data_IF_639526654651
#
_entry.id   IF_639526654651
#
_cell.length_a   1.000
_cell.length_b   1.000
_cell.length_c   1.000
_cell.angle_alpha   90.00
_cell.angle_beta   90.00
_cell.angle_gamma   90.00
#
_symmetry.space_group_name_H-M   'P 1'
#
loop_
_entity.id
_entity.type
_entity.pdbx_description
1 polymer ?
#
# COMPACT_ATOMS: atom_id res chain seq x y z
N UNK A 1 -0.54 -23.67 -8.25
CA UNK A 1 0.69 -23.09 -8.36
C UNK A 1 1.41 -22.64 -7.40
N UNK A 2 2.76 -22.04 -7.65
CA UNK A 2 3.70 -21.42 -6.42
C UNK A 2 3.81 -20.24 -6.73
N UNK A 3 4.70 -19.46 -6.02
CA UNK A 3 4.65 -18.20 -5.57
C UNK A 3 5.80 -17.72 -7.14
N UNK A 4 6.86 -18.67 -7.41
CA UNK A 4 7.72 -18.11 -8.60
C UNK A 4 6.70 -18.43 -9.83
N UNK A 5 6.01 -19.19 -9.81
CA UNK A 5 5.44 -19.77 -11.13
C UNK A 5 4.21 -18.13 -10.84
N UNK A 6 3.70 -18.30 -10.44
CA UNK A 6 2.90 -16.96 -10.17
C UNK A 6 3.81 -15.77 -10.38
N UNK A 7 4.81 -15.19 -9.91
CA UNK A 7 5.30 -14.11 -10.28
C UNK A 7 5.91 -13.96 -11.75
N UNK A 8 6.28 -15.06 -12.56
CA UNK A 8 6.75 -15.09 -13.46
C UNK A 8 5.55 -14.70 -14.67
N UNK A 9 4.58 -15.48 -14.39
CA UNK A 9 3.51 -15.36 -15.52
C UNK A 9 2.78 -13.82 -15.03
N UNK A 10 3.00 -13.29 -14.09
CA UNK A 10 3.16 -11.55 -13.98
C UNK A 10 4.27 -10.48 -14.27
N UNK A 11 4.81 -11.57 -15.08
CA UNK A 11 6.34 -10.82 -15.53
C UNK A 11 7.20 -10.36 -14.23
N UNK A 12 7.23 -10.59 -13.76
CA UNK A 12 7.99 -10.45 -12.40
C UNK A 12 9.82 -11.08 -12.81
N UNK A 13 10.98 -10.90 -13.23
CA UNK A 13 11.87 -11.41 -13.59
C UNK A 13 13.05 -10.89 -12.63
N UNK A 14 14.04 -11.73 -12.43
CA UNK A 14 15.20 -11.74 -11.30
C UNK A 14 15.94 -10.54 -11.13
N UNK A 15 15.57 -9.55 -12.32
CA UNK A 15 16.16 -8.32 -12.32
C UNK A 15 15.11 -7.52 -12.23
N UNK A 16 13.81 -7.10 -12.18
CA UNK A 16 12.95 -6.53 -12.06
C UNK A 16 12.97 -5.36 -11.09
N UNK A 17 14.18 -5.70 -10.34
CA UNK A 17 14.77 -4.61 -9.52
C UNK A 17 16.24 -4.32 -9.34
N UNK A 18 16.76 -3.70 -9.44
CA UNK A 18 18.73 -3.02 -9.53
C UNK A 18 19.01 -3.66 -7.96
N UNK A 19 20.16 -3.95 -8.24
CA UNK A 19 21.14 -4.28 -6.81
C UNK A 19 20.56 -3.23 -6.18
N UNK A 20 20.78 -1.68 -6.37
CA UNK A 20 20.77 -0.59 -5.80
C UNK A 20 19.39 -0.13 -5.15
N UNK A 21 18.51 -0.69 -6.16
CA UNK A 21 16.91 -0.23 -5.32
C UNK A 21 16.43 -1.84 -4.29
N UNK A 22 16.88 -2.74 -4.26
CA UNK A 22 16.98 -3.59 -2.66
C UNK A 22 17.95 -3.54 -1.78
N UNK A 23 19.32 -2.50 -2.18
CA UNK A 23 20.09 -2.21 -1.12
C UNK A 23 19.57 -0.64 -0.39
N UNK A 24 18.89 -0.09 -1.07
CA UNK A 24 17.46 1.10 -0.29
C UNK A 24 16.39 0.43 0.14
N UNK A 25 15.99 -0.50 -0.36
CA UNK A 25 15.06 -1.21 0.24
C UNK A 25 15.31 -1.70 1.83
N UNK A 26 16.12 -2.47 1.47
CA UNK A 26 17.12 -3.11 2.81
C UNK A 26 17.36 -2.15 4.00
N UNK A 27 17.74 -1.35 3.47
CA UNK A 27 18.74 0.38 4.20
C UNK A 27 17.08 1.08 5.05
N UNK A 28 16.83 1.63 3.60
CA UNK A 28 15.83 2.73 4.79
C UNK A 28 14.48 2.10 4.48
N UNK A 29 14.28 1.31 4.32
CA UNK A 29 12.99 0.31 4.45
C UNK A 29 12.10 1.18 3.35
N UNK A 30 12.19 1.61 2.31
CA UNK A 30 11.22 2.04 1.41
C UNK A 30 11.81 1.98 0.31
N UNK A 31 11.33 2.87 -1.26
CA UNK A 31 11.13 2.45 -2.11
C UNK A 31 10.77 3.40 -3.57
N UNK A 32 10.86 4.67 -3.87
CA UNK A 32 10.50 4.95 -5.00
C UNK A 32 10.41 4.63 -6.24
N UNK A 33 9.39 4.16 -6.97
CA UNK A 33 9.18 3.24 -8.25
C UNK A 33 8.49 4.85 -8.99
N UNK A 34 9.18 5.50 -9.66
CA UNK A 34 8.18 6.64 -10.71
C UNK A 34 8.01 6.22 -11.92
N UNK A 35 7.34 6.68 -12.42
CA UNK A 35 6.53 6.29 -13.77
C UNK A 35 5.59 5.10 -13.94
N UNK A 36 5.35 4.64 -12.73
CA UNK A 36 4.40 3.29 -13.02
C UNK A 36 2.91 3.59 -13.44
N UNK A 37 2.12 4.45 -13.13
CA UNK A 37 1.21 4.92 -13.82
C UNK A 37 1.48 6.07 -14.67
N UNK A 38 0.70 6.08 -15.90
CA UNK A 38 0.90 7.05 -16.91
C UNK A 38 -0.13 7.99 -16.22
N UNK A 39 -0.41 9.20 -16.99
CA UNK A 39 -1.27 10.35 -16.38
C UNK A 39 -2.63 10.40 -16.44
N UNK A 40 -2.90 9.06 -18.02
CA UNK A 40 -3.96 8.98 -18.19
C UNK A 40 -5.02 7.87 -17.24
N UNK A 41 -3.72 6.78 -16.34
CA UNK A 41 -4.17 5.69 -15.26
C UNK A 41 -4.66 6.00 -14.46
N UNK A 42 -4.06 7.09 -14.19
CA UNK A 42 -4.22 8.33 -13.19
C UNK A 42 -5.21 9.01 -12.77
N UNK A 43 -5.62 9.58 -14.41
CA UNK A 43 -6.87 10.07 -14.35
C UNK A 43 -7.82 9.52 -14.40
N UNK A 44 -8.00 7.91 -15.08
CA UNK A 44 -8.95 7.06 -14.93
C UNK A 44 -9.76 6.88 -13.96
N UNK A 45 -8.38 6.25 -12.80
CA UNK A 45 -8.50 5.51 -11.25
C UNK A 45 -9.38 6.31 -10.63
N UNK A 46 -8.83 7.95 -10.74
CA UNK A 46 -9.07 8.94 -9.91
C UNK A 46 -10.68 9.41 -10.24
N UNK A 47 -11.18 9.41 -11.04
CA UNK A 47 -12.71 9.42 -12.23
C UNK A 47 -13.37 8.10 -11.15
N UNK A 48 -12.77 6.73 -11.65
CA UNK A 48 -13.59 6.13 -10.93
C UNK A 48 -13.80 6.07 -9.33
N UNK A 49 -12.68 6.38 -8.83
CA UNK A 49 -12.59 6.44 -7.11
C UNK A 49 -13.58 7.97 -6.97
N UNK A 50 -13.94 8.98 -7.46
CA UNK A 50 -15.03 9.90 -7.35
C UNK A 50 -16.61 9.03 -7.82
N UNK A 51 -16.22 8.34 -8.54
CA UNK A 51 -17.94 7.61 -8.87
C UNK A 51 -18.27 7.10 -7.83
N UNK A 52 -17.49 5.75 -7.15
CA UNK A 52 -17.40 4.95 -6.37
C UNK A 52 -17.91 5.68 -4.79
N UNK A 53 -17.40 6.30 -4.31
CA UNK A 53 -17.12 7.50 -3.23
C UNK A 53 -18.79 7.91 -3.39
N UNK A 54 -19.48 8.56 -4.37
CA UNK A 54 -20.66 8.93 -4.78
C UNK A 54 -21.92 7.81 -4.72
N UNK A 55 -21.27 6.68 -4.64
CA UNK A 55 -22.24 5.98 -4.76
C UNK A 55 -22.27 4.94 -3.48
N UNK A 56 -21.28 4.68 -2.41
CA UNK A 56 -21.06 4.35 -1.33
C UNK A 56 -21.80 5.02 -0.20
N UNK A 57 -21.44 6.69 -0.36
CA UNK A 57 -21.56 7.49 0.57
C UNK A 57 -21.14 7.46 1.72
N UNK A 58 -22.01 7.55 2.87
CA UNK A 58 -21.41 6.84 4.54
C UNK A 58 -20.96 5.53 4.58
N UNK A 59 -21.49 4.37 3.56
CA UNK A 59 -21.08 3.56 3.61
C UNK A 59 -19.59 2.74 2.93
N UNK A 60 -18.79 3.89 2.49
CA UNK A 60 -17.53 3.65 1.93
C UNK A 60 -16.43 3.40 2.52
N UNK A 61 -15.40 2.58 2.39
CA UNK A 61 -14.02 2.15 3.50
C UNK A 61 -14.81 0.99 4.91
N UNK A 62 -16.24 1.07 4.81
CA UNK A 62 -16.44 -0.12 6.08
C UNK A 62 -16.19 -1.56 5.97
N UNK A 63 -15.99 -2.14 5.07
CA UNK A 63 -15.08 -3.81 4.54
C UNK A 63 -14.12 -3.92 5.36
N UNK A 64 -13.60 -2.67 5.85
CA UNK A 64 -12.07 -2.63 6.49
C UNK A 64 -12.17 -1.89 7.68
N UNK A 65 -12.31 -0.52 7.42
CA UNK A 65 -12.42 0.40 8.81
C UNK A 65 -12.48 1.98 7.99
N UNK A 66 -13.15 2.54 8.54
CA UNK A 66 -13.40 3.89 8.48
C UNK A 66 -12.45 4.69 9.36
N UNK A 67 -11.80 5.86 8.94
CA UNK A 67 -10.53 6.26 9.03
C UNK A 67 -11.43 8.15 9.18
N UNK A 68 -11.14 8.85 10.56
CA UNK A 68 -11.71 10.73 10.70
C UNK A 68 -10.19 11.17 9.74
N UNK A 69 -11.04 12.16 8.99
CA UNK A 69 -10.26 13.21 8.53
C UNK A 69 -9.73 12.47 6.61
N UNK A 70 -10.14 11.53 6.35
CA UNK A 70 -10.56 10.83 5.30
C UNK A 70 -11.10 10.09 4.46
N UNK A 71 -11.19 10.19 3.53
CA UNK A 71 -12.11 9.72 2.26
C UNK A 71 -11.55 8.13 2.02
N UNK A 72 -12.05 7.06 2.32
CA UNK A 72 -11.30 5.66 2.30
C UNK A 72 -12.37 4.71 1.47
N UNK A 73 -12.59 4.49 0.33
CA UNK A 73 -13.30 3.47 -0.20
C UNK A 73 -12.18 1.21 -0.18
N UNK A 74 -12.33 0.83 0.30
CA UNK A 74 -12.16 -0.49 0.65
C UNK A 74 -12.76 -1.66 -0.50
N UNK A 75 -12.00 -3.03 -0.42
CA UNK A 75 -12.33 -3.87 -1.47
C UNK A 75 -12.52 -3.38 -2.93
N UNK A 76 -11.08 -2.65 -3.13
CA UNK A 76 -11.00 -2.28 -4.19
C UNK A 76 -10.75 -3.50 -5.19
N UNK A 77 -10.45 -4.63 -5.04
CA UNK A 77 -10.26 -5.81 -5.93
C UNK A 77 -11.47 -5.91 -7.04
N UNK A 78 -12.63 -5.96 -6.04
CA UNK A 78 -14.19 -6.39 -6.72
C UNK A 78 -14.83 -5.08 -7.47
N UNK A 79 -13.84 -4.02 -6.97
CA UNK A 79 -14.94 -2.69 -7.58
C UNK A 79 -14.48 -2.10 -9.25
N UNK A 80 -13.80 -2.26 -9.42
CA UNK A 80 -12.48 -2.19 -10.82
C UNK A 80 -11.57 -2.52 -11.38
N UNK A 81 -11.65 -2.76 -12.60
CA UNK A 81 -10.49 -4.27 -13.38
C UNK A 81 -9.24 -2.78 -13.39
N UNK A 82 -9.58 -1.44 -13.34
CA UNK A 82 -8.07 -0.37 -13.27
C UNK A 82 -7.39 -0.34 -11.72
N UNK A 83 -8.14 -1.41 -10.92
CA UNK A 83 -7.44 -1.45 -9.68
C UNK A 83 -6.29 -2.78 -9.65
N UNK A 84 -6.37 -3.61 -10.86
CA UNK A 84 -5.53 -4.99 -10.30
C UNK A 84 -4.26 -4.49 -10.63
N UNK A 85 -4.09 -3.39 -11.36
CA UNK A 85 -2.59 -3.10 -11.33
C UNK A 85 -1.63 -2.88 -10.15
N UNK A 86 -2.59 -2.71 -9.24
CA UNK A 86 -2.12 -3.05 -7.59
C UNK A 86 -1.37 -3.99 -6.75
N UNK A 87 -1.96 -5.05 -7.46
CA UNK A 87 -1.46 -6.27 -7.01
C UNK A 87 -0.82 -6.96 -8.33
N UNK A 88 -0.53 -6.88 -9.23
CA UNK A 88 -0.15 -7.30 -10.72
C UNK A 88 1.21 -7.02 -11.35
N UNK A 89 1.30 -5.71 -10.99
CA UNK A 89 2.98 -5.01 -11.41
C UNK A 89 4.10 -5.33 -11.33
N UNK A 90 4.60 -6.13 -12.04
CA UNK A 90 6.04 -6.30 -11.81
C UNK A 90 7.13 -5.94 -10.97
N UNK A 91 7.48 -4.44 -10.96
CA UNK A 91 8.14 -4.00 -10.11
C UNK A 91 7.69 -3.62 -8.27
N UNK A 92 6.79 -3.78 -8.11
CA UNK A 92 5.63 -3.68 -6.97
C UNK A 92 6.02 -4.87 -6.45
N UNK A 93 5.50 -6.11 -7.24
CA UNK A 93 5.72 -7.60 -6.85
C UNK A 93 6.63 -8.17 -6.96
N UNK A 94 7.80 -7.41 -7.33
CA UNK A 94 9.45 -8.02 -7.23
C UNK A 94 9.73 -6.84 -5.73
N UNK A 95 9.72 -6.22 -5.50
CA UNK A 95 9.72 -5.34 -4.64
C UNK A 95 9.08 -6.30 -2.86
N UNK A 96 7.95 -6.68 -3.23
CA UNK A 96 7.33 -7.71 -2.49
C UNK A 96 7.73 -8.51 -2.13
N UNK A 97 8.02 -9.29 -3.19
CA UNK A 97 9.06 -10.66 -2.71
C UNK A 97 10.29 -10.44 -2.63
N UNK A 98 10.87 -9.35 -2.27
CA UNK A 98 12.35 -9.19 -1.98
C UNK A 98 12.49 -9.03 -0.43
N UNK A 99 11.20 -8.45 0.17
CA UNK A 99 11.07 -8.11 1.53
C UNK A 99 10.69 -9.50 2.67
N UNK A 100 9.22 -9.99 1.62
CA UNK A 100 8.49 -10.93 2.39
C UNK A 100 8.23 -13.02 1.59
N UNK A 101 9.45 -12.70 0.70
CA UNK A 101 9.44 -14.01 -0.35
C UNK A 101 8.37 -14.38 -0.52
N UNK A 102 7.50 -15.22 0.65
CA UNK A 102 6.50 -15.95 0.29
C UNK A 102 4.96 -14.65 0.78
N UNK A 103 3.89 -14.04 0.11
CA UNK A 103 3.49 -13.40 0.14
C UNK A 103 1.85 -13.37 -0.16
N UNK A 104 0.68 -12.61 -0.05
CA UNK A 104 0.06 -12.50 -0.20
C UNK A 104 -0.74 -10.80 -0.38
N UNK A 105 -1.66 -10.25 -1.30
CA UNK A 105 -2.56 -9.63 -1.01
C UNK A 105 -3.39 -9.37 0.22
N UNK A 106 -3.28 -8.56 0.93
CA UNK A 106 -4.27 -8.57 2.30
C UNK A 106 -5.46 -7.60 2.32
N UNK A 107 -5.37 -6.25 1.63
CA UNK A 107 -6.33 -5.35 1.35
C UNK A 107 -6.01 -4.57 0.40
N UNK A 108 -6.65 -4.24 -0.60
CA UNK A 108 -6.77 -2.66 -1.13
C UNK A 108 -7.48 -1.98 -1.29
N UNK A 109 -7.40 -0.50 -0.76
CA UNK A 109 -7.87 0.25 -0.54
C UNK A 109 -7.65 1.89 -0.98
N UNK A 110 -8.33 2.65 -1.01
CA UNK A 110 -8.04 4.38 -1.39
C UNK A 110 -8.28 4.71 0.15
N UNK A 111 -7.22 5.39 0.31
CA UNK A 111 -7.27 7.01 1.14
C UNK A 111 -6.97 8.41 0.56
N UNK A 112 -7.63 9.25 1.24
CA UNK A 112 -7.81 10.63 0.41
C UNK A 112 -7.41 11.69 1.82
N UNK A 113 -6.45 12.06 2.10
CA UNK A 113 -6.22 12.85 3.38
C UNK A 113 -6.95 14.60 3.12
N UNK A 114 -8.14 14.44 3.85
CA UNK A 114 -8.95 15.66 3.62
C UNK A 114 -8.13 17.47 4.19
N UNK A 115 -8.64 18.31 3.37
CA UNK A 115 -8.28 19.56 3.84
C UNK A 115 -8.31 19.84 5.60
N UNK A 116 -6.76 20.16 5.71
CA UNK A 116 -6.99 20.20 7.44
C UNK A 116 -6.92 19.08 8.40
N UNK A 117 -6.84 18.15 7.37
CA UNK A 117 -6.94 16.69 8.11
C UNK A 117 -5.58 15.57 7.90
N UNK A 118 -5.88 14.42 8.09
CA UNK A 118 -4.89 13.43 7.66
C UNK A 118 -3.58 12.84 8.54
N UNK A 119 -3.38 13.69 9.54
CA UNK A 119 -2.16 13.74 10.69
C UNK A 119 -2.07 12.50 11.90
N UNK A 120 -1.10 11.56 11.57
CA UNK A 120 -1.49 10.32 12.14
C UNK A 120 -0.24 10.54 12.95
N UNK A 121 0.14 9.64 14.28
CA UNK A 121 1.16 9.76 15.07
C UNK A 121 1.99 8.19 14.14
N UNK A 122 3.14 8.53 14.40
CA UNK A 122 3.80 7.61 13.64
C UNK A 122 3.48 6.27 14.43
N UNK A 123 3.53 4.70 13.26
CA UNK A 123 3.22 3.73 13.67
C UNK A 123 3.57 2.99 12.94
N UNK A 124 3.65 1.62 13.20
CA UNK A 124 4.39 0.54 12.43
C UNK A 124 2.85 -0.44 11.62
N UNK A 125 2.61 -0.53 10.80
CA UNK A 125 1.45 -1.07 10.22
C UNK A 125 1.24 -3.16 11.14
N UNK A 126 1.89 -3.59 11.82
CA UNK A 126 1.82 -4.32 12.21
C UNK A 126 2.03 -4.14 13.97
N UNK A 127 1.29 -5.05 15.00
CA UNK A 127 0.48 -4.99 16.34
C UNK A 127 2.10 -4.63 17.21
N UNK A 128 2.86 -5.75 16.52
CA UNK A 128 4.28 -5.67 17.75
C UNK A 128 5.64 -5.58 16.71
N UNK A 129 6.99 -4.91 16.85
CA UNK A 129 8.18 -5.14 16.71
C UNK A 129 8.64 -6.10 16.51
N UNK A 130 9.05 -6.67 15.26
CA UNK A 130 9.65 -8.03 14.92
C UNK A 130 11.30 -7.75 14.38
N UNK A 131 12.04 -9.01 14.47
CA UNK A 131 13.57 -8.79 14.54
C UNK A 131 13.49 -8.44 13.11
N UNK A 132 14.76 -7.65 12.96
CA UNK A 132 15.32 -7.13 11.42
C UNK A 132 15.38 -8.27 10.47
N UNK A 133 15.18 -8.69 9.15
CA UNK A 133 14.64 -9.43 8.47
C UNK A 133 13.32 -10.71 8.58
N UNK A 134 12.50 -10.49 10.15
CA UNK A 134 11.91 -11.23 10.17
C UNK A 134 10.46 -10.67 9.80
N UNK A 135 10.39 -10.09 8.85
CA UNK A 135 9.08 -8.92 8.22
C UNK A 135 8.04 -9.64 7.53
N UNK A 136 6.93 -8.86 8.29
CA UNK A 136 6.02 -9.59 8.10
C UNK A 136 4.73 -9.20 6.64
N UNK A 137 4.81 -7.75 7.20
CA UNK A 137 3.94 -7.07 5.99
C UNK A 137 5.25 -6.06 5.22
N UNK A 138 4.29 -5.93 4.48
CA UNK A 138 4.88 -4.86 3.38
C UNK A 138 3.81 -4.53 2.45
N UNK A 139 3.90 -2.73 2.51
CA UNK A 139 2.91 -2.01 1.61
C UNK A 139 2.98 -1.04 -0.10
N UNK A 140 2.74 -0.61 -0.59
CA UNK A 140 2.45 0.07 -1.70
C UNK A 140 1.68 1.44 -1.30
N UNK A 141 2.24 2.60 -1.77
CA UNK A 141 1.63 3.52 -1.62
C UNK A 141 1.78 4.51 -3.17
N UNK A 142 0.07 4.46 -3.71
CA UNK A 142 0.17 4.68 -4.94
C UNK A 142 -0.10 6.28 -5.55
N UNK A 143 0.42 7.02 -5.69
CA UNK A 143 0.05 8.23 -5.67
C UNK A 143 -0.54 8.58 -6.41
N UNK A 144 -1.85 8.83 -6.13
CA UNK A 144 -2.97 9.56 -6.94
C UNK A 144 -3.10 11.51 -7.94
N UNK A 145 -2.34 12.01 -6.77
CA UNK A 145 -2.03 12.95 -6.40
C UNK A 145 -0.38 13.68 -6.78
N UNK A 146 0.09 14.65 -6.80
CA UNK A 146 1.59 15.02 -6.29
C UNK A 146 1.18 15.03 -4.65
N UNK A 147 2.36 13.96 -4.20
CA UNK A 147 2.45 14.39 -3.25
C UNK A 147 3.89 15.42 -2.52
N UNK A 148 3.51 16.65 -1.98
CA UNK A 148 4.26 17.66 -1.35
C UNK A 148 4.05 17.68 0.27
N UNK A 149 5.07 18.45 0.58
CA UNK A 149 5.34 18.75 2.15
C UNK A 149 3.98 19.56 2.93
N UNK A 150 3.31 20.19 1.65
CA UNK A 150 1.92 20.57 2.18
C UNK A 150 0.75 19.98 2.16
N UNK A 151 0.39 18.90 1.10
CA UNK A 151 -0.69 18.23 1.09
C UNK A 151 -0.51 16.84 1.87
N UNK A 152 0.19 16.59 2.57
CA UNK A 152 -0.20 15.44 3.75
C UNK A 152 0.37 14.47 3.44
N UNK A 153 1.94 14.45 2.94
CA UNK A 153 2.35 13.56 2.69
C UNK A 153 2.93 12.61 3.60
N UNK A 154 3.41 11.35 3.16
CA UNK A 154 3.17 10.37 4.46
C UNK A 154 4.71 10.68 4.95
N UNK A 155 4.86 11.16 6.18
CA UNK A 155 6.25 10.92 6.46
C UNK A 155 6.97 9.82 6.98
N UNK A 156 7.72 9.61 7.28
CA UNK A 156 8.85 7.77 7.69
C UNK A 156 10.08 8.69 8.41
N UNK A 157 10.16 7.40 9.08
CA UNK A 157 11.49 7.23 9.31
C UNK A 157 12.68 6.39 9.31
N UNK A 158 13.60 6.34 8.52
CA UNK A 158 14.48 5.76 7.20
C UNK A 158 15.20 4.44 8.25
N UNK A 159 15.06 3.28 7.90
CA UNK A 159 15.77 2.29 8.63
C UNK A 159 15.08 2.12 9.91
N UNK A 160 14.16 2.58 10.35
CA UNK A 160 13.24 2.03 11.53
C UNK A 160 12.96 0.94 11.63
N UNK A 161 12.47 0.36 11.01
CA UNK A 161 12.13 -1.08 10.42
C UNK A 161 13.05 -1.95 11.00
N UNK A 162 14.66 -1.96 10.99
CA UNK A 162 15.71 -2.43 11.76
C UNK A 162 15.86 -1.99 13.71
N UNK A 163 14.97 -1.81 14.04
CA UNK A 163 14.82 -1.03 15.12
C UNK A 163 14.65 -2.56 16.44
N UNK A 164 13.64 -3.18 15.92
CA UNK A 164 13.49 -4.28 16.80
C UNK A 164 12.11 -3.55 17.39
N UNK A 165 11.63 -2.28 17.68
CA UNK A 165 10.94 -1.55 18.52
C UNK A 165 9.76 -0.84 17.76
N UNK A 166 9.24 -0.19 18.53
CA UNK A 166 7.98 0.46 18.25
C UNK A 166 7.78 1.61 18.11
N UNK A 167 7.53 2.88 17.51
CA UNK A 167 7.51 4.10 18.12
C UNK A 167 6.83 4.39 19.19
N UNK A 168 6.35 4.09 20.04
CA UNK A 168 5.95 4.23 21.37
C UNK A 168 6.96 3.54 22.16
N UNK A 169 8.05 2.79 21.96
CA UNK A 169 8.97 2.57 22.87
C UNK A 169 10.20 3.35 22.94
N UNK A 170 10.13 4.27 21.81
CA UNK A 170 11.78 5.21 22.19
C UNK A 170 10.96 6.83 21.79
N UNK A 171 9.56 7.55 21.55
CA UNK A 171 8.90 8.28 21.53
C UNK A 171 8.19 9.01 22.31
N UNK A 172 8.33 9.75 23.82
CA UNK A 172 7.27 10.34 24.42
C UNK A 172 5.57 10.21 24.22
N UNK A 173 5.82 10.59 22.82
CA UNK A 173 4.42 11.13 21.73
C UNK A 173 4.77 10.70 20.54
N UNK A 174 4.48 9.89 19.72
CA UNK A 174 4.26 9.22 18.34
C UNK A 174 3.77 10.14 17.58
N UNK A 175 2.79 11.54 18.16
CA UNK A 175 2.32 12.33 17.23
C UNK A 175 3.39 13.21 16.62
N UNK A 176 4.23 13.33 17.72
CA UNK A 176 5.19 15.11 17.72
C UNK A 176 6.42 13.94 16.42
N UNK A 177 7.30 15.53 15.84
CA UNK A 177 8.05 15.02 15.37
C UNK A 177 9.49 14.08 15.14
N UNK A 178 9.53 13.08 14.34
CA UNK A 178 11.10 12.42 14.68
C UNK A 178 12.10 12.93 14.26
N UNK A 179 13.34 13.36 15.01
CA UNK A 179 14.32 14.42 14.57
C UNK A 179 15.15 13.51 12.77
N UNK A 180 15.09 12.02 12.95
CA UNK A 180 15.62 11.84 11.65
C UNK A 180 14.15 11.58 10.59
N UNK A 181 13.24 11.81 10.51
CA UNK A 181 11.78 11.30 10.04
C UNK A 181 12.40 12.57 8.59
N UNK A 182 11.71 12.06 7.52
CA UNK A 182 11.64 12.90 6.02
C UNK A 182 9.95 12.58 5.73
N UNK A 183 9.71 13.60 4.44
CA UNK A 183 8.74 13.54 4.07
C UNK A 183 8.63 12.63 2.48
N UNK A 184 7.58 11.58 2.44
CA UNK A 184 7.74 10.85 0.70
C UNK A 184 7.58 11.57 -0.14
N UNK A 185 8.15 12.44 -1.05
CA UNK A 185 7.28 13.44 -1.74
C UNK A 185 7.51 12.94 -3.28
N UNK A 186 6.72 13.13 -4.39
CA UNK A 186 6.65 12.51 -5.49
C UNK A 186 5.60 12.95 -6.68
N UNK A 187 5.85 12.86 -7.72
CA UNK A 187 4.64 12.89 -8.99
C UNK A 187 3.40 11.91 -8.70
N UNK A 188 2.79 12.23 -9.24
CA UNK A 188 1.05 10.87 -9.34
C UNK A 188 1.71 10.26 -10.33
N UNK A 189 1.52 9.04 -10.16
CA UNK A 189 2.17 8.01 -10.98
C UNK A 189 3.05 7.05 -10.42
N UNK A 190 3.46 7.41 -9.67
CA UNK A 190 4.89 6.78 -8.56
C UNK A 190 4.32 5.81 -7.65
N UNK A 191 4.65 4.53 -7.58
CA UNK A 191 4.60 3.94 -6.01
C UNK A 191 5.57 3.66 -5.44
N UNK A 192 5.65 4.35 -4.23
CA UNK A 192 6.30 3.71 -2.86
C UNK A 192 6.28 2.39 -2.28
N UNK A 193 6.84 1.70 -2.49
CA UNK A 193 6.68 0.42 -1.62
C UNK A 193 7.70 1.05 -0.30
N UNK A 194 7.32 0.21 0.77
CA UNK A 194 7.60 0.35 1.64
C UNK A 194 7.13 -1.05 3.13
N UNK A 195 8.51 -1.19 3.48
CA UNK A 195 8.28 -2.10 4.25
C UNK A 195 7.59 -1.68 5.90
N UNK A 196 6.43 -2.56 6.07
CA UNK A 196 5.31 -1.95 6.55
C UNK A 196 5.67 -2.02 8.52
N UNK A 197 6.88 -2.08 8.53
CA UNK A 197 7.42 -2.25 9.90
C UNK A 197 8.31 -0.78 10.01
N UNK A 198 8.61 0.06 9.13
CA UNK A 198 9.00 1.07 9.20
C UNK A 198 8.17 2.03 9.71
N UNK A 199 9.15 3.22 10.48
CA UNK A 199 7.74 3.78 11.34
C UNK A 199 7.24 4.74 10.48
N UNK A 200 5.83 5.09 10.25
CA UNK A 200 5.52 5.99 9.31
C UNK A 200 3.84 6.75 9.61
N UNK A 201 3.55 7.92 9.07
CA UNK A 201 2.36 8.65 9.54
C UNK A 201 2.01 9.36 8.83
N UNK A 202 0.77 9.50 8.50
CA UNK A 202 0.43 11.08 7.61
C UNK A 202 0.88 11.91 8.25
N UNK A 203 1.13 13.43 6.89
CA UNK A 203 1.06 14.70 7.78
C UNK A 203 -0.07 15.39 7.62
N UNK A 204 -0.45 16.50 8.36
CA UNK A 204 -2.01 16.97 7.91
C UNK A 204 -1.27 18.26 6.59
N UNK A 205 -2.64 18.07 5.97
CA UNK A 205 -2.73 18.18 4.68
C UNK A 205 -3.38 19.70 4.63
N UNK A 206 -2.43 20.64 4.78
CA UNK A 206 -2.73 22.27 5.12
C UNK A 206 -3.01 22.89 3.69
N UNK A 207 -3.40 21.95 2.16
CA UNK A 207 -3.99 22.84 1.47
C UNK A 207 -5.45 22.24 1.43
N UNK A 208 -6.64 23.41 0.53
CA UNK A 208 -8.11 23.34 0.24
C UNK A 208 -8.12 21.94 -0.91
N UNK A 209 -7.49 21.19 -1.27
CA UNK A 209 -8.26 19.64 -1.83
C UNK A 209 -7.42 18.34 -1.30
N UNK A 210 -8.37 17.36 -1.37
CA UNK A 210 -7.72 16.23 -0.64
C UNK A 210 -6.42 16.01 -1.93
N UNK A 211 -5.72 15.15 -0.64
CA UNK A 211 -4.36 14.17 -1.20
C UNK A 211 -4.92 12.68 -1.87
N UNK A 212 -4.87 12.30 -2.45
CA UNK A 212 -5.57 10.56 -2.87
C UNK A 212 -4.50 9.57 -3.03
N UNK A 213 -4.64 8.66 -2.22
CA UNK A 213 -3.44 7.58 -2.82
C UNK A 213 -4.07 6.38 -2.89
N UNK A 214 -3.65 5.13 -3.59
CA UNK A 214 -4.44 3.58 -3.45
C UNK A 214 -3.48 3.07 -2.30
N UNK A 215 -3.93 2.17 -1.47
CA UNK A 215 -2.84 1.44 -0.58
C UNK A 215 -3.04 -0.43 -0.96
N UNK A 216 -1.92 -0.73 -1.15
CA UNK A 216 -1.77 -2.40 -1.40
C UNK A 216 -1.00 -2.79 -0.44
N UNK A 217 -1.76 -3.15 0.74
CA UNK A 217 -1.14 -3.95 1.56
C UNK A 217 -0.76 -6.16 1.52
N UNK A 218 0.45 -5.84 1.75
CA UNK A 218 0.41 -7.28 1.65
C UNK A 218 1.04 -7.58 2.72
N UNK A 219 0.98 -9.26 2.73
CA UNK A 219 1.21 -9.86 4.43
C UNK A 219 1.99 -11.44 3.76
N UNK A 220 3.23 -12.00 4.87
CA UNK A 220 3.65 -13.20 4.36
C UNK A 220 1.98 -14.34 4.14
N UNK A 221 2.15 -14.82 3.46
CA UNK A 221 0.95 -16.68 2.98
C UNK A 221 0.11 -16.96 4.01
N UNK A 222 0.72 -16.99 4.82
CA UNK A 222 0.24 -18.33 6.42
C UNK A 222 -0.33 -17.02 7.01
N UNK A 223 -0.95 -15.60 6.78
CA UNK A 223 -0.86 -14.56 7.95
C UNK A 223 -2.58 -14.40 7.41
N UNK A 224 -3.53 -13.86 8.68
CA UNK A 224 -4.64 -13.74 8.30
C UNK A 224 -4.77 -12.10 7.48
N UNK A 225 -5.73 -12.11 6.36
CA UNK A 225 -6.02 -10.96 5.24
C UNK A 225 -6.82 -10.11 6.23
N UNK A 226 -6.55 -8.52 5.92
CA UNK A 226 -7.03 -7.95 6.33
C UNK A 226 -8.43 -7.78 6.23
N UNK A 227 -9.00 -8.12 4.50
CA UNK A 227 -10.08 -8.25 3.76
C UNK A 227 -9.75 -9.86 3.56
N UNK A 228 -10.95 -10.45 3.99
CA UNK A 228 -10.40 -12.31 3.57
C UNK A 228 -11.45 -12.28 1.72
N UNK A 229 -10.09 -12.08 1.28
CA UNK A 229 -10.22 -12.16 -0.22
C UNK A 229 -11.04 -13.18 -0.57
N UNK A 230 -10.91 -14.39 -0.51
CA UNK A 230 -11.77 -14.97 -0.72
C UNK A 230 -13.20 -15.69 -0.18
N UNK A 231 -13.52 -15.44 1.28
CA UNK A 231 -14.57 -14.28 1.38
C UNK A 231 -15.21 -13.63 0.58
N UNK A 232 -14.91 -13.04 0.05
CA UNK A 232 -15.23 -11.69 -0.86
C UNK A 232 -15.16 -11.29 -1.63
N UNK A 233 -14.51 -11.93 -2.60
CA UNK A 233 -14.26 -12.39 -4.12
C UNK A 233 -15.53 -12.21 -4.67
N UNK A 234 -15.95 -11.80 -5.77
CA UNK A 234 -17.16 -11.42 -6.42
C UNK A 234 -16.86 -12.51 -7.98
N UNK A 235 -17.96 -13.42 -8.02
CA UNK A 235 -17.80 -14.14 -9.42
C UNK A 235 -17.78 -13.24 -10.76
N UNK A 236 -18.02 -12.20 -10.93
CA UNK A 236 -17.65 -11.15 -12.22
C UNK A 236 -16.43 -11.02 -12.32
N UNK A 237 -15.33 -10.81 -10.64
CA UNK A 237 -14.51 -10.41 -10.08
C UNK A 237 -13.63 -11.36 -10.54
N UNK A 238 -13.85 -12.65 -9.86
CA UNK A 238 -12.90 -14.16 -10.43
C UNK A 238 -13.09 -14.61 -12.08
N UNK A 239 -13.36 -14.25 -12.66
CA UNK A 239 -14.04 -15.02 -13.47
C UNK A 239 -12.60 -13.96 -14.65
N UNK A 240 -12.56 -12.72 -14.32
CA UNK A 240 -11.44 -11.66 -15.16
C UNK A 240 -10.23 -11.74 -15.05
N UNK A 241 -9.65 -12.66 -13.81
CA UNK A 241 -8.40 -12.55 -13.30
C UNK A 241 -7.97 -14.04 -13.61
N UNK A 242 -6.80 -13.55 -14.00
CA UNK A 242 -5.89 -14.86 -14.39
C UNK A 242 -5.34 -15.94 -13.14
N UNK A 243 -4.90 -16.78 -13.26
CA UNK A 243 -4.52 -17.87 -12.26
C UNK A 243 -3.53 -17.24 -11.26
N UNK A 244 -2.84 -16.49 -11.88
CA UNK A 244 -1.32 -16.14 -11.19
C UNK A 244 -1.93 -14.66 -9.82
N UNK A 245 -3.02 -14.05 -10.54
CA UNK A 245 -3.68 -12.86 -9.44
C UNK A 245 -4.47 -13.77 -8.77
N UNK A 246 -5.39 -14.54 -9.26
CA UNK A 246 -5.91 -15.87 -8.07
C UNK A 246 -4.77 -15.89 -6.98
N UNK A 247 -3.68 -16.78 -7.46
CA UNK A 247 -2.25 -17.10 -6.45
C UNK A 247 -2.05 -15.39 -5.45
N UNK A 248 -2.29 -14.62 -5.98
CA UNK A 248 -1.66 -13.39 -5.15
C UNK A 248 -2.59 -13.30 -4.14
N UNK A 249 -3.92 -13.29 -4.43
CA UNK A 249 -5.32 -12.78 -3.73
C UNK A 249 -5.83 -14.01 -2.62
N UNK A 250 -5.32 -15.10 -2.56
CA UNK A 250 -5.10 -16.67 -1.99
C UNK A 250 -6.66 -16.94 -1.96
N UNK A 251 -7.48 -16.44 -3.53
CA UNK A 251 -8.77 -17.10 -3.71
C UNK A 251 -8.61 -18.60 -4.55
N UNK A 252 -9.75 -19.45 -4.42
CA UNK A 252 -9.60 -20.77 -5.20
C UNK A 252 -10.66 -20.95 -5.72
N UNK A 253 -11.78 -20.11 -5.77
CA UNK A 253 -12.87 -20.31 -6.55
C UNK A 253 -14.05 -19.14 -6.00
N UNK A 254 -15.39 -18.70 -6.16
CA UNK A 254 -16.39 -18.22 -5.78
C UNK A 254 -17.49 -19.02 -4.66
N UNK A 255 -17.83 -18.36 -3.71
CA UNK A 255 -18.70 -19.07 -2.88
C UNK A 255 -20.31 -18.92 -3.50
#
# INVERSE_FOLDING_TARGET
MDMATALRDLGVSDDVLSSAEKEQLDRDGYLPLEGILSAEEVSGINKRLAELTAVEGDRAGLEVHQEKGTDRLADLVNKDARFEVCFSHPRVLGAMRHVLGEFKLSSLNSRAALPGEGHQGLHADFSHPVEPGAYEVCNSIWLLDDFTPENGATRVVPGSHRRGTMPGDEMANPADDHPDQILLTGKAGTVIVFNSHLWHGGTLNRTNTPRRALHAYFALRHLPQQLDQQAHIRVQTYNRLTPAQHFILAVTGTN
#
